data_IF_373612896635
#
_entry.id   IF_373612896635
#
_cell.length_a   1.000
_cell.length_b   1.000
_cell.length_c   1.000
_cell.angle_alpha   90.00
_cell.angle_beta   90.00
_cell.angle_gamma   90.00
#
_symmetry.space_group_name_H-M   'P 1'
#
loop_
_entity.id
_entity.type
_entity.pdbx_description
1 polymer ?
#
# COMPACT_ATOMS: atom_id res chain seq x y z
N UNK A 1 12.96 -6.01 -15.41
CA UNK A 1 11.33 -5.46 -15.18
C UNK A 1 11.69 -4.16 -14.13
N UNK A 2 10.82 -2.84 -14.15
CA UNK A 2 11.47 -2.06 -13.57
C UNK A 2 10.02 -1.69 -12.59
N UNK A 3 10.19 -1.89 -11.16
CA UNK A 3 9.40 -1.36 -10.32
C UNK A 3 9.68 0.61 -10.20
N UNK A 4 8.34 0.75 -9.88
CA UNK A 4 7.68 2.52 -10.22
C UNK A 4 7.57 2.39 -8.41
N UNK A 5 7.61 4.49 -8.09
CA UNK A 5 7.28 4.19 -6.89
C UNK A 5 5.90 3.98 -6.43
N UNK A 6 4.50 4.06 -7.25
CA UNK A 6 3.47 3.75 -7.51
C UNK A 6 3.01 2.48 -7.18
N UNK A 7 4.07 1.47 -7.51
CA UNK A 7 3.88 0.00 -7.12
C UNK A 7 4.28 -0.08 -5.39
N UNK A 8 5.27 0.54 -4.82
CA UNK A 8 5.55 1.19 -3.17
C UNK A 8 4.13 1.44 -2.79
N UNK A 9 3.69 2.32 -3.05
CA UNK A 9 2.24 3.02 -2.39
C UNK A 9 1.51 1.72 -2.68
N UNK A 10 1.28 1.34 -3.70
CA UNK A 10 0.16 0.29 -3.15
C UNK A 10 0.54 -1.08 -2.07
N UNK A 11 1.44 -1.47 -2.27
CA UNK A 11 2.20 -2.34 -1.59
C UNK A 11 1.96 -1.95 0.39
N UNK A 12 2.02 -0.54 0.31
CA UNK A 12 1.83 -0.11 1.68
C UNK A 12 0.31 -0.01 1.62
N UNK A 13 -0.61 0.51 1.14
CA UNK A 13 -1.97 0.58 1.22
C UNK A 13 -2.00 -0.65 1.62
N UNK A 14 -2.14 -2.10 1.24
CA UNK A 14 -2.20 -3.33 1.60
C UNK A 14 -1.70 -3.75 2.74
N UNK A 15 -0.98 -3.26 3.28
CA UNK A 15 0.04 -2.90 4.55
C UNK A 15 -1.31 -2.34 5.60
N UNK A 16 -1.85 -1.39 5.05
CA UNK A 16 -2.65 -0.05 6.40
C UNK A 16 -3.97 -1.00 6.23
N UNK A 17 -4.45 -1.74 5.30
CA UNK A 17 -5.46 -2.35 5.33
C UNK A 17 -5.51 -3.61 5.70
N UNK A 18 -4.13 -4.63 5.87
CA UNK A 18 -4.46 -5.94 6.44
C UNK A 18 -5.52 -6.74 5.73
N UNK A 19 -6.00 -7.13 6.64
CA UNK A 19 -6.95 -8.31 6.51
C UNK A 19 -8.60 -7.58 5.76
N UNK A 20 -8.48 -6.34 5.31
CA UNK A 20 -9.80 -5.53 4.91
C UNK A 20 -9.81 -6.58 3.76
N UNK A 21 -11.17 -6.64 3.41
CA UNK A 21 -11.89 -6.44 1.93
C UNK A 21 -11.45 -5.22 1.03
N UNK A 22 -11.04 -5.49 0.07
CA UNK A 22 -10.63 -4.89 -1.05
C UNK A 22 -10.84 -5.28 -2.67
N UNK A 23 -11.17 -4.30 -3.55
CA UNK A 23 -11.09 -4.32 -4.93
C UNK A 23 -10.48 -3.56 -5.58
N UNK A 24 -9.85 -4.17 -6.73
CA UNK A 24 -8.68 -3.11 -8.07
C UNK A 24 -9.40 -1.19 -8.00
N UNK A 25 -11.01 -1.53 -7.88
CA UNK A 25 -11.60 -0.30 -7.78
C UNK A 25 -11.25 0.63 -6.53
N UNK A 26 -11.74 -0.20 -5.43
CA UNK A 26 -11.43 0.69 -4.56
C UNK A 26 -10.01 0.95 -4.02
N UNK A 27 -9.19 0.33 -4.00
CA UNK A 27 -7.66 -0.18 -4.61
C UNK A 27 -7.20 1.81 -5.27
N UNK A 28 -7.72 1.77 -6.09
CA UNK A 28 -7.26 2.78 -7.43
C UNK A 28 -8.21 3.99 -6.74
N UNK A 29 -9.32 4.03 -6.13
CA UNK A 29 -9.64 5.29 -5.72
C UNK A 29 -9.71 5.67 -4.79
N UNK A 30 -9.14 5.14 -3.33
CA UNK A 30 -8.72 5.57 -2.12
C UNK A 30 -6.99 5.96 -2.72
N UNK A 31 -6.56 4.92 -3.16
CA UNK A 31 -5.16 5.81 -3.79
C UNK A 31 -4.70 6.90 -4.91
N UNK A 32 -6.01 7.57 -5.43
CA UNK A 32 -6.37 8.43 -6.84
C UNK A 32 -5.41 7.83 -7.94
N UNK A 33 -6.07 6.66 -8.21
CA UNK A 33 -4.85 6.04 -9.12
C UNK A 33 -6.09 5.67 -10.09
N UNK A 34 -5.73 5.20 -11.82
CA UNK A 34 -6.33 4.93 -12.27
C UNK A 34 -6.87 3.39 -11.84
N UNK A 35 -7.59 2.39 -12.54
CA UNK A 35 -8.09 0.88 -12.23
C UNK A 35 -6.27 0.38 -12.71
N UNK A 36 -6.31 0.67 -14.11
CA UNK A 36 -5.10 -0.12 -14.81
C UNK A 36 -3.86 0.05 -14.41
N UNK A 37 -3.43 1.32 -13.52
CA UNK A 37 -2.10 1.46 -12.78
C UNK A 37 -2.33 0.43 -11.52
N UNK A 38 -3.44 0.73 -10.38
CA UNK A 38 -3.19 0.06 -9.70
C UNK A 38 -3.56 -1.72 -10.04
N UNK A 39 -3.76 -2.15 -11.27
CA UNK A 39 -3.91 -3.33 -11.41
C UNK A 39 -2.26 -3.84 -11.84
N UNK A 40 -1.61 -3.10 -12.89
CA UNK A 40 -0.49 -3.03 -13.28
C UNK A 40 0.61 -2.88 -12.07
N UNK A 41 0.43 -1.70 -10.89
CA UNK A 41 0.89 -1.92 -9.70
C UNK A 41 1.31 -3.80 -8.78
N UNK A 42 0.14 -4.17 -8.51
CA UNK A 42 -0.11 -5.03 -8.00
C UNK A 42 0.38 -6.21 -8.60
N UNK A 43 0.45 -6.64 -10.20
CA UNK A 43 1.46 -7.13 -11.31
C UNK A 43 2.89 -7.32 -10.77
N UNK A 44 3.21 -6.41 -10.84
CA UNK A 44 4.95 -6.14 -10.96
C UNK A 44 4.88 -6.25 -9.33
N UNK A 45 4.17 -6.04 -8.58
CA UNK A 45 4.71 -6.36 -6.78
C UNK A 45 4.23 -7.89 -6.65
N UNK A 46 3.68 -8.80 -7.50
CA UNK A 46 3.82 -10.18 -7.32
C UNK A 46 5.12 -10.41 -7.92
N UNK A 47 5.21 -9.92 -9.14
CA UNK A 47 6.90 -10.79 -10.32
C UNK A 47 7.52 -10.00 -9.49
N UNK A 48 7.87 -9.11 -8.26
CA UNK A 48 8.92 -8.76 -7.64
C UNK A 48 8.78 -9.14 -6.35
N UNK A 49 7.67 -10.29 -5.61
CA UNK A 49 8.21 -10.90 -4.58
C UNK A 49 7.71 -9.77 -3.72
N UNK A 50 7.23 -8.59 -3.29
CA UNK A 50 6.68 -7.82 -2.43
C UNK A 50 5.32 -8.11 -2.21
N UNK A 51 4.72 -9.00 -3.09
CA UNK A 51 3.12 -9.29 -3.17
C UNK A 51 3.44 -10.78 -3.30
N UNK A 52 2.25 -11.44 -2.69
CA UNK A 52 2.02 -13.14 -2.88
C UNK A 52 0.46 -13.24 -3.37
N UNK A 53 0.28 -14.26 -4.14
CA UNK A 53 -0.97 -14.07 -4.51
C UNK A 53 -1.61 -15.59 -3.36
N UNK A 54 -2.73 -14.62 -3.06
CA UNK A 54 -3.49 -15.87 -2.00
C UNK A 54 -4.21 -16.90 -2.95
N UNK A 55 -3.26 -18.09 -2.65
CA UNK A 55 -4.41 -19.48 -3.24
C UNK A 55 -5.37 -19.30 -2.44
N UNK A 56 -6.16 -19.38 -3.30
CA UNK A 56 -7.68 -19.50 -2.54
C UNK A 56 -7.37 -21.28 -1.41
N UNK A 57 -7.67 -21.77 -1.07
CA UNK A 57 -7.73 -22.67 -0.05
C UNK A 57 -8.07 -24.09 -1.49
N UNK A 58 -7.15 -24.79 -1.95
CA UNK A 58 -7.59 -25.40 -3.12
C UNK A 58 -7.26 -27.08 -2.11
N UNK A 59 -7.96 -27.02 -0.82
CA UNK A 59 -7.70 -28.23 -0.30
C UNK A 59 -8.64 -28.72 0.55
N UNK A 60 -9.64 -28.23 0.19
CA UNK A 60 -11.29 -28.78 0.62
C UNK A 60 -11.99 -29.54 -0.60
N UNK A 61 -11.88 -29.62 -1.73
CA UNK A 61 -12.66 -30.43 -2.62
C UNK A 61 -11.59 -31.18 -3.65
N UNK A 62 -10.53 -31.81 -3.30
CA UNK A 62 -10.33 -32.79 -3.99
C UNK A 62 -10.86 -34.30 -3.27
N UNK A 63 -11.42 -34.42 -2.98
CA UNK A 63 -12.44 -35.85 -2.97
C UNK A 63 -13.63 -36.22 -3.99
N UNK A 64 -13.95 -35.91 -4.90
CA UNK A 64 -14.67 -36.68 -6.21
C UNK A 64 -13.85 -36.85 -7.31
N UNK A 65 -13.45 -38.09 -7.35
CA UNK A 65 -13.04 -38.49 -9.05
C UNK A 65 -13.77 -38.41 -9.73
N UNK A 66 -13.28 -38.06 -11.45
CA UNK A 66 -13.82 -38.89 -12.39
C UNK A 66 -14.60 -38.08 -13.57
N UNK A 67 -14.78 -37.59 -14.70
CA UNK A 67 -15.46 -38.14 -15.95
C UNK A 67 -14.22 -36.82 -16.83
N UNK A 68 -14.00 -37.24 -17.95
CA UNK A 68 -13.77 -36.49 -19.10
C UNK A 68 -14.89 -36.43 -19.76
N UNK A 69 -14.93 -35.04 -20.33
CA UNK A 69 -15.14 -35.47 -21.58
C UNK A 69 -15.32 -34.02 -22.57
N UNK A 70 -14.55 -34.41 -23.94
CA UNK A 70 -13.86 -32.97 -25.00
C UNK A 70 -15.45 -32.41 -24.92
N UNK A 71 -15.71 -31.68 -25.41
CA UNK A 71 -16.37 -31.02 -27.06
C UNK A 71 -15.71 -29.47 -27.44
N UNK A 72 -15.13 -29.40 -28.48
CA UNK A 72 -15.06 -28.25 -29.22
C UNK A 72 -15.81 -27.24 -29.76
N UNK A 73 -15.61 -26.19 -30.18
CA UNK A 73 -16.74 -24.82 -30.95
C UNK A 73 -17.17 -24.12 -30.26
N UNK A 74 -17.01 -22.93 -30.38
CA UNK A 74 -17.68 -21.20 -31.03
C UNK A 74 -17.97 -21.27 -32.12
N UNK A 75 -19.23 -20.18 -33.04
CA UNK A 75 -19.29 -19.03 -32.38
C UNK A 75 -20.48 -18.19 -32.32
N UNK A 76 -19.94 -16.70 -31.57
CA UNK A 76 -20.74 -15.39 -31.98
C UNK A 76 -22.31 -15.36 -32.02
N UNK A 77 -23.11 -14.17 -31.29
CA UNK A 77 -23.84 -14.17 -31.18
C UNK A 77 -24.37 -12.65 -30.78
N UNK A 78 -23.99 -11.45 -30.96
CA UNK A 78 -24.97 -9.72 -31.34
C UNK A 78 -25.33 -9.58 -29.66
N UNK A 79 -24.52 -8.17 -29.80
CA UNK A 79 -24.96 -7.22 -28.95
C UNK A 79 -26.26 -7.43 -28.44
N UNK A 80 -27.03 -7.28 -26.95
CA UNK A 80 -28.09 -6.43 -26.31
C UNK A 80 -28.20 -6.01 -24.88
N UNK A 81 -28.08 -4.23 -25.16
CA UNK A 81 -27.87 -3.40 -24.49
C UNK A 81 -29.51 -3.57 -23.89
N UNK A 82 -29.32 -3.71 -22.88
CA UNK A 82 -30.60 -3.68 -21.86
C UNK A 82 -30.66 -2.70 -20.83
N UNK A 83 -30.74 -1.43 -20.34
CA UNK A 83 -30.41 -0.73 -19.82
C UNK A 83 -31.76 -0.95 -18.82
N UNK A 84 -30.96 -1.53 -17.16
CA UNK A 84 -32.13 -1.71 -16.46
C UNK A 84 -31.51 -0.67 -14.85
N UNK A 85 -32.28 0.20 -14.88
CA UNK A 85 -32.15 0.84 -13.73
C UNK A 85 -32.85 0.77 -12.49
N UNK A 86 -31.93 0.37 -11.50
CA UNK A 86 -32.67 0.21 -10.00
C UNK A 86 -31.81 0.98 -8.89
N UNK A 87 -32.31 1.76 -8.35
CA UNK A 87 -32.21 1.98 -6.80
C UNK A 87 -31.04 1.67 -6.02
N UNK A 88 -30.26 2.83 -5.66
CA UNK A 88 -30.23 3.64 -4.43
C UNK A 88 -30.35 2.59 -3.54
N UNK A 89 -28.81 2.80 -2.68
CA UNK A 89 -28.89 2.45 -0.96
C UNK A 89 -28.62 0.71 -0.39
N UNK A 90 -27.30 0.29 -0.49
CA UNK A 90 -26.60 -0.75 0.05
C UNK A 90 -25.95 -0.13 1.66
N UNK A 91 -26.99 -0.36 2.44
CA UNK A 91 -25.53 -0.19 3.97
C UNK A 91 -25.12 -1.32 4.01
N UNK A 92 -23.60 -1.31 4.76
CA UNK A 92 -23.09 -2.44 4.44
C UNK A 92 -23.30 -3.35 5.37
N UNK A 93 -24.13 -4.13 4.56
CA UNK A 93 -24.54 -5.97 5.54
C UNK A 93 -23.04 -6.39 5.72
N UNK A 94 -22.80 -6.63 6.66
CA UNK A 94 -21.17 -7.09 7.08
C UNK A 94 -21.72 -8.59 6.68
N UNK A 95 -20.89 -8.99 5.19
CA UNK A 95 -21.23 -10.23 4.74
C UNK A 95 -19.97 -11.21 4.89
N UNK A 96 -19.94 -11.66 6.30
CA UNK A 96 -18.86 -12.74 6.51
C UNK A 96 -18.66 -13.91 6.06
N UNK A 97 -18.59 -13.58 4.77
CA UNK A 97 -17.91 -15.02 3.99
C UNK A 97 -16.05 -15.08 3.65
N UNK A 98 -16.04 -15.99 3.18
CA UNK A 98 -14.25 -15.79 3.06
C UNK A 98 -13.93 -14.94 2.53
N UNK A 99 -12.57 -14.15 3.27
CA UNK A 99 -12.21 -12.97 3.01
C UNK A 99 -11.50 -13.03 2.18
N UNK A 100 -11.55 -13.47 1.12
CA UNK A 100 -10.48 -13.58 -0.21
C UNK A 100 -9.89 -12.76 -1.34
N UNK A 101 -9.30 -11.70 -0.64
CA UNK A 101 -8.23 -10.99 -0.95
C UNK A 101 -7.29 -11.49 -2.48
N UNK A 102 -7.51 -10.43 -3.56
CA UNK A 102 -7.04 -11.80 -4.64
C UNK A 102 -4.90 -11.70 -4.23
N UNK A 103 -4.52 -10.55 -3.43
CA UNK A 103 -3.33 -10.72 -3.38
C UNK A 103 -3.28 -10.61 -1.62
N UNK A 104 -2.17 -10.63 -1.15
CA UNK A 104 -1.24 -10.08 0.08
C UNK A 104 -0.19 -10.00 0.32
N UNK A 105 0.09 -9.09 1.29
CA UNK A 105 1.71 -8.60 1.05
C UNK A 105 2.82 -9.55 1.72
N UNK A 106 4.35 -9.86 1.07
CA UNK A 106 5.43 -10.38 1.72
C UNK A 106 5.54 -9.20 2.88
N UNK A 107 5.01 -9.34 4.20
CA UNK A 107 5.53 -8.18 5.11
C UNK A 107 7.14 -8.76 5.21
N UNK A 108 8.00 -9.46 5.25
CA UNK A 108 9.28 -10.08 5.14
C UNK A 108 10.44 -8.89 4.17
N UNK A 109 9.76 -9.45 2.83
CA UNK A 109 10.11 -8.92 1.45
C UNK A 109 10.01 -7.32 1.47
N UNK A 110 9.14 -6.60 2.00
CA UNK A 110 8.59 -5.41 2.00
C UNK A 110 9.53 -4.65 2.75
N UNK A 111 9.24 -5.23 4.27
CA UNK A 111 10.22 -3.75 4.69
C UNK A 111 11.38 -4.35 4.97
N UNK A 112 12.33 -5.34 4.34
CA UNK A 112 13.33 -5.71 4.07
C UNK A 112 13.76 -4.63 2.83
N UNK A 113 12.63 -4.77 1.86
CA UNK A 113 12.20 -3.47 0.88
C UNK A 113 12.33 -1.78 1.08
N UNK A 114 11.81 -1.89 1.94
CA UNK A 114 11.18 -0.25 2.23
C UNK A 114 12.73 0.18 3.24
N UNK A 115 13.39 -0.55 3.82
CA UNK A 115 14.28 0.24 5.20
C UNK A 115 15.65 0.07 4.12
N UNK A 116 15.71 -0.79 2.91
CA UNK A 116 17.05 -0.73 2.49
C UNK A 116 17.25 -0.81 1.41
N UNK A 117 16.02 -0.53 0.75
CA UNK A 117 16.59 -0.24 -1.04
C UNK A 117 15.25 0.31 -1.70
N UNK A 118 14.29 0.92 -0.61
CA UNK A 118 13.19 1.96 -1.95
C UNK A 118 13.44 3.26 -1.88
N UNK A 119 14.70 3.51 -0.71
CA UNK A 119 14.89 5.05 -0.94
C UNK A 119 16.26 5.25 -1.84
N UNK A 120 16.77 4.59 -2.42
CA UNK A 120 17.99 4.45 -3.10
C UNK A 120 16.83 3.94 -4.65
N UNK A 121 15.57 3.47 -4.82
CA UNK A 121 14.98 3.12 -5.68
C UNK A 121 14.38 4.18 -6.05
N UNK A 122 14.01 5.42 -5.03
CA UNK A 122 12.95 6.39 -5.18
C UNK A 122 13.38 7.08 -4.77
N UNK A 123 14.58 7.48 -5.18
CA UNK A 123 15.46 8.83 -3.83
C UNK A 123 14.41 9.88 -3.51
N UNK A 124 14.67 10.75 -2.94
CA UNK A 124 14.10 11.65 -1.62
C UNK A 124 14.54 13.15 -2.66
N UNK A 125 13.80 14.32 -3.41
CA UNK A 125 14.10 15.12 -3.84
C UNK A 125 13.64 16.34 -3.11
N UNK A 126 14.06 17.44 -2.47
CA UNK A 126 13.68 18.30 -2.01
C UNK A 126 13.36 19.55 -2.96
N UNK A 127 12.45 20.28 -2.51
CA UNK A 127 11.59 20.87 -3.49
C UNK A 127 11.96 22.75 -2.81
N UNK A 128 11.57 23.53 -3.22
CA UNK A 128 11.51 25.07 -3.46
C UNK A 128 10.19 25.02 -1.87
N UNK A 129 10.38 26.13 -1.37
CA UNK A 129 9.34 26.11 0.00
C UNK A 129 8.14 26.48 -0.75
N UNK A 130 6.79 25.03 -0.49
CA UNK A 130 5.73 25.04 -0.45
C UNK A 130 4.90 25.44 0.55
N UNK A 131 3.31 25.60 0.30
CA UNK A 131 2.56 25.06 1.33
C UNK A 131 1.87 23.86 0.64
N UNK A 132 1.77 22.73 1.68
CA UNK A 132 1.72 21.37 1.66
C UNK A 132 0.99 20.51 3.01
N UNK A 133 1.06 19.21 2.63
CA UNK A 133 0.56 18.85 3.48
C UNK A 133 2.28 17.98 4.35
N UNK A 134 2.32 18.01 5.37
CA UNK A 134 3.02 17.84 6.37
C UNK A 134 3.72 16.37 6.31
N UNK A 135 5.21 15.88 6.17
CA UNK A 135 5.71 14.92 6.17
C UNK A 135 7.11 14.71 6.53
N UNK A 136 7.48 13.38 6.46
CA UNK A 136 9.15 13.49 7.16
C UNK A 136 8.92 14.16 9.01
N UNK A 137 9.12 14.41 9.60
CA UNK A 137 9.99 14.85 11.13
C UNK A 137 8.57 15.87 11.15
N UNK A 138 7.85 16.63 10.22
CA UNK A 138 7.04 17.16 10.02
C UNK A 138 5.62 16.73 10.21
N UNK A 139 5.17 15.33 10.00
CA UNK A 139 4.03 14.56 10.13
C UNK A 139 3.98 14.28 11.71
N UNK A 140 2.47 14.61 11.28
CA UNK A 140 1.49 13.79 13.02
C UNK A 140 2.40 12.64 13.66
N UNK A 141 2.62 11.97 13.18
CA UNK A 141 4.06 10.47 13.29
C UNK A 141 4.79 10.94 14.32
N UNK A 142 5.53 12.33 14.31
CA UNK A 142 6.54 12.85 14.96
C UNK A 142 6.06 13.72 16.07
N UNK A 143 4.71 13.78 16.67
CA UNK A 143 4.40 14.57 17.00
C UNK A 143 4.66 15.18 18.30
N UNK A 144 6.07 15.83 18.80
CA UNK A 144 5.93 16.25 20.23
C UNK A 144 7.20 15.65 20.45
N UNK A 145 8.15 14.44 19.21
CA UNK A 145 9.98 13.81 19.15
C UNK A 145 10.54 14.80 19.77
N UNK A 146 10.11 15.62 18.01
CA UNK A 146 11.31 16.92 17.89
C UNK A 146 11.01 18.15 18.29
N UNK A 147 11.99 18.85 18.99
CA UNK A 147 11.60 20.28 19.06
C UNK A 147 11.13 21.37 18.12
N UNK A 148 10.49 22.06 19.03
CA UNK A 148 10.05 22.88 17.74
C UNK A 148 10.90 23.80 17.31
N UNK A 149 10.59 24.29 16.21
CA UNK A 149 11.81 25.27 15.65
C UNK A 149 12.81 24.99 14.51
N UNK A 150 12.54 23.16 13.89
CA UNK A 150 13.20 22.72 13.22
C UNK A 150 12.55 23.54 11.20
N UNK A 151 13.16 22.93 10.46
CA UNK A 151 12.64 23.52 8.86
C UNK A 151 11.55 22.65 9.11
N UNK A 152 10.44 22.66 8.53
CA UNK A 152 9.13 22.10 8.19
C UNK A 152 9.23 21.25 7.18
N UNK A 153 9.22 19.73 7.01
CA UNK A 153 8.85 19.39 5.06
C UNK A 153 7.36 19.16 5.01
N UNK A 154 7.13 19.33 3.84
CA UNK A 154 5.88 19.27 3.52
C UNK A 154 5.94 18.63 2.18
N UNK A 155 4.66 17.69 1.54
CA UNK A 155 4.41 17.32 -0.02
C UNK A 155 3.63 18.47 -0.21
N UNK A 156 4.25 19.57 -1.16
CA UNK A 156 3.31 20.49 -1.74
C UNK A 156 2.01 20.33 -2.26
N UNK A 157 1.18 20.97 -1.94
CA UNK A 157 -0.42 20.61 -2.17
C UNK A 157 -0.98 21.97 -1.93
N UNK A 158 -2.10 22.51 -2.40
CA UNK A 158 -2.78 23.73 -2.42
C UNK A 158 -3.70 23.46 -1.49
N UNK A 159 -4.11 22.65 -0.64
CA UNK A 159 -5.07 22.25 0.31
C UNK A 159 -4.23 21.73 1.67
N UNK A 160 -2.80 22.16 1.49
CA UNK A 160 -2.31 21.93 2.77
C UNK A 160 -2.15 23.08 3.79
N UNK A 161 -1.82 22.79 5.22
CA UNK A 161 -2.01 23.54 6.30
C UNK A 161 -0.62 24.32 6.69
N UNK A 162 0.54 23.48 6.13
CA UNK A 162 1.57 23.55 7.20
C UNK A 162 2.58 24.16 5.73
N UNK A 163 3.45 25.32 5.61
CA UNK A 163 4.78 26.09 4.84
C UNK A 163 5.69 25.49 5.36
N UNK A 164 6.65 24.66 4.10
CA UNK A 164 7.81 24.51 4.55
C UNK A 164 9.14 24.13 3.33
N UNK A 165 10.06 23.44 3.25
CA UNK A 165 10.47 22.52 2.20
C UNK A 165 9.52 21.93 1.66
N UNK A 166 9.39 21.86 0.42
CA UNK A 166 8.71 20.72 -0.09
C UNK A 166 9.68 19.36 -0.61
N UNK A 167 8.77 18.25 -0.55
CA UNK A 167 9.66 17.05 -1.04
C UNK A 167 8.68 16.38 -2.04
N UNK A 168 9.45 16.34 -2.60
CA UNK A 168 8.65 14.89 -3.87
C UNK A 168 8.03 14.02 -3.59
N UNK A 169 6.51 14.10 -3.69
CA UNK A 169 6.32 12.70 -3.23
C UNK A 169 6.58 11.67 -3.71
N UNK A 170 6.12 10.53 -3.59
CA UNK A 170 6.80 9.11 -4.43
C UNK A 170 5.89 8.99 -5.65
N UNK A 171 4.66 9.70 -5.67
CA UNK A 171 3.65 9.55 -7.00
C UNK A 171 2.94 10.66 -6.38
N UNK A 172 2.23 11.46 -7.72
CA UNK A 172 1.78 12.79 -7.58
C UNK A 172 0.22 12.65 -6.57
N UNK A 173 -0.41 11.50 -6.42
CA UNK A 173 -1.46 11.32 -6.04
C UNK A 173 -1.01 11.02 -3.89
N UNK A 174 0.28 10.77 -3.88
CA UNK A 174 0.34 11.02 -2.77
C UNK A 174 -0.21 11.78 -1.35
N UNK A 175 0.04 13.03 -1.27
CA UNK A 175 -0.99 14.17 -1.03
C UNK A 175 -2.31 13.75 -0.30
N UNK A 176 -3.03 13.72 -1.61
CA UNK A 176 -4.67 12.76 -1.41
C UNK A 176 -4.62 11.61 -0.90
N UNK A 177 -3.83 10.55 -0.64
CA UNK A 177 -3.99 9.18 -0.61
C UNK A 177 -3.66 9.60 1.04
N UNK A 178 -2.98 10.14 1.76
CA UNK A 178 -2.26 10.33 2.45
C UNK A 178 -3.42 10.81 3.74
N UNK A 179 -3.66 11.90 2.93
CA UNK A 179 -5.66 12.18 3.67
C UNK A 179 -6.96 11.22 3.80
N UNK A 180 -6.53 10.26 3.19
CA UNK A 180 -7.92 9.23 3.03
C UNK A 180 -7.22 8.37 4.30
N UNK A 181 -6.59 7.94 4.73
CA UNK A 181 -5.66 6.95 5.64
C UNK A 181 -4.42 6.78 6.36
N UNK A 182 -4.91 7.57 7.45
CA UNK A 182 -4.06 8.03 9.01
C UNK A 182 -2.87 6.75 8.85
N UNK A 183 -3.31 5.15 8.70
CA UNK A 183 -2.46 4.45 8.67
C UNK A 183 -1.14 4.65 7.47
N UNK A 184 -1.70 4.60 6.57
CA UNK A 184 -0.84 4.66 5.34
C UNK A 184 -0.12 6.05 5.49
N UNK A 185 -0.58 7.09 5.68
CA UNK A 185 -0.02 8.67 5.92
C UNK A 185 1.53 8.40 6.89
N UNK A 186 0.99 7.48 8.01
CA UNK A 186 2.01 7.47 8.77
C UNK A 186 3.40 6.97 8.21
N UNK A 187 2.95 5.40 7.64
CA UNK A 187 4.26 5.15 6.31
C UNK A 187 4.78 5.60 5.60
N UNK A 188 4.25 6.64 4.95
CA UNK A 188 4.85 7.48 3.86
C UNK A 188 5.39 8.49 4.23
N UNK A 189 5.37 8.92 5.43
CA UNK A 189 5.64 10.20 6.26
C UNK A 189 7.22 9.30 6.58
N UNK A 190 7.46 8.20 7.48
CA UNK A 190 8.15 7.76 7.58
C UNK A 190 9.04 7.26 6.76
N UNK A 191 8.64 6.70 5.78
CA UNK A 191 9.56 6.66 4.42
C UNK A 191 10.13 7.90 4.03
N UNK A 192 9.65 9.03 3.96
CA UNK A 192 10.30 10.24 3.61
C UNK A 192 11.25 10.82 4.62
N UNK A 193 11.30 10.49 6.30
CA UNK A 193 12.69 10.55 7.10
C UNK A 193 13.43 9.93 6.68
N UNK A 194 13.12 8.25 6.17
CA UNK A 194 14.34 8.25 5.48
C UNK A 194 15.12 8.43 4.33
N UNK A 195 14.21 9.14 3.33
CA UNK A 195 14.68 9.66 2.41
C UNK A 195 15.26 10.98 2.40
N UNK A 196 14.83 12.01 3.41
CA UNK A 196 14.98 13.12 3.48
C UNK A 196 15.96 14.04 4.93
N UNK A 197 15.46 12.63 5.86
CA UNK A 197 15.74 13.15 7.37
C UNK A 197 16.79 13.32 7.58
N UNK A 198 17.17 13.75 8.58
CA UNK A 198 18.61 13.63 9.77
C UNK A 198 18.77 12.32 9.97
N UNK A 199 20.10 11.89 10.85
CA UNK A 199 20.28 11.01 10.78
C UNK A 199 19.09 10.39 12.22
N UNK A 200 19.06 10.82 13.30
CA UNK A 200 17.95 10.30 14.31
C UNK A 200 16.71 10.39 13.68
N UNK A 201 16.38 10.94 12.73
CA UNK A 201 14.66 11.02 12.12
C UNK A 201 14.94 9.60 11.05
N UNK A 202 15.87 9.22 10.42
CA UNK A 202 15.88 7.96 10.12
C UNK A 202 16.39 7.01 10.97
N UNK A 203 16.85 7.02 12.01
CA UNK A 203 17.14 5.69 12.89
C UNK A 203 15.68 5.50 13.51
N UNK A 204 14.47 7.06 14.18
CA UNK A 204 13.41 6.21 14.54
C UNK A 204 12.43 5.79 13.31
N UNK A 205 12.58 6.36 12.03
CA UNK A 205 11.43 5.76 11.14
C UNK A 205 11.54 4.42 10.69
N UNK A 206 13.32 4.28 10.63
CA UNK A 206 13.51 2.68 10.61
C UNK A 206 12.69 1.84 11.50
N UNK A 207 13.16 2.04 12.60
CA UNK A 207 12.40 1.25 13.65
C UNK A 207 10.67 0.91 13.68
N UNK A 208 10.61 2.33 13.48
CA UNK A 208 8.81 2.58 13.68
C UNK A 208 8.21 1.72 12.20
N UNK A 209 9.13 2.10 10.74
CA UNK A 209 8.61 1.57 9.83
C UNK A 209 8.38 -0.24 9.09
N UNK A 210 9.43 -0.58 10.36
CA UNK A 210 9.60 -1.95 10.07
C UNK A 210 8.42 -2.32 11.46
N UNK A 211 8.13 -2.06 11.97
CA UNK A 211 6.74 -2.20 13.45
C UNK A 211 5.56 -2.35 12.89
N UNK A 212 4.86 -1.04 11.40
CA UNK A 212 4.40 -0.98 11.01
C UNK A 212 3.94 -2.31 9.77
N UNK A 213 5.08 -2.39 9.09
CA UNK A 213 5.07 -3.62 7.89
C UNK A 213 5.25 -4.98 8.16
N UNK A 214 5.98 -5.14 9.45
CA UNK A 214 6.50 -6.36 9.63
C UNK A 214 6.44 -6.87 11.41
N UNK A 215 5.39 -6.36 12.48
CA UNK A 215 5.13 -6.28 13.48
C UNK A 215 5.99 -7.99 13.88
N UNK A 216 5.68 -8.84 13.37
CA UNK A 216 6.23 -10.45 13.35
C UNK A 216 7.79 -9.90 13.65
N UNK A 217 8.55 -9.40 13.13
CA UNK A 217 9.78 -9.41 12.93
C UNK A 217 10.46 -8.38 14.35
N UNK A 218 9.76 -7.68 14.95
CA UNK A 218 10.37 -7.16 16.51
C UNK A 218 9.93 -8.30 17.81
N UNK A 219 9.21 -9.27 17.59
CA UNK A 219 8.72 -10.05 18.47
C UNK A 219 9.90 -11.24 18.60
N UNK A 220 10.16 -11.42 19.83
CA UNK A 220 11.31 -12.27 20.55
C UNK A 220 10.82 -13.89 20.19
N UNK A 221 11.85 -13.95 18.73
CA UNK A 221 11.51 -15.57 18.41
C UNK A 221 11.68 -16.43 19.12
N UNK A 222 10.82 -17.15 19.06
CA UNK A 222 10.17 -18.12 20.79
C UNK A 222 11.32 -19.34 19.75
N UNK A 223 12.46 -19.86 20.35
CA UNK A 223 12.95 -20.64 19.90
C UNK A 223 12.55 -22.26 20.42
N UNK A 224 11.82 -22.76 19.73
CA UNK A 224 11.05 -24.48 20.10
C UNK A 224 12.70 -24.91 20.37
N UNK A 225 11.67 -25.71 21.81
CA UNK A 225 12.87 -26.90 22.80
C UNK A 225 13.44 -27.56 21.56
N UNK A 226 15.05 -27.75 21.45
CA UNK A 226 15.41 -28.63 20.80
C UNK A 226 14.76 -29.93 21.77
N UNK A 227 14.54 -30.95 21.42
CA UNK A 227 14.31 -32.22 22.70
C UNK A 227 15.64 -32.52 22.81
#
# INVERSE_FOLDING_TARGET
>A
MQLKPQDFLVALKLVAWADQRWTYSRLAQELGLSASEAHASVKRGLTSGLLLQNRASASLVSGAAGAETQALHEPQGIYRVTRKRVRRGVKPTEDVGPLDNPVRVHAQALAEFALHGAKYAFPGVRLPLAVGVPTSHSAPAFAGVFAPGSTDFVWPHPNGSVRGIGVEPLHPSVPYAATQDPKLYEMLALFDALRVGKARERNMAMERLLALIDPSALAPQKKAPRG
#
